data_IF_846231153637
#
_entry.id   IF_846231153637
#
_cell.length_a   1.000
_cell.length_b   1.000
_cell.length_c   1.000
_cell.angle_alpha   90.00
_cell.angle_beta   90.00
_cell.angle_gamma   90.00
#
_symmetry.space_group_name_H-M   'P 1'
#
loop_
_entity.id
_entity.type
_entity.pdbx_description
1 polymer ?
#
# COMPACT_ATOMS: atom_id res chain seq x y z
N UNK A 1 -6.20 36.14 -24.09
CA UNK A 1 -7.06 34.91 -23.83
C UNK A 1 -5.76 34.22 -22.44
N UNK A 2 -6.56 34.49 -21.53
CA UNK A 2 -5.65 34.07 -20.38
C UNK A 2 -6.18 33.12 -19.97
N UNK A 3 -5.42 31.53 -19.82
CA UNK A 3 -5.86 30.56 -19.22
C UNK A 3 -6.44 30.98 -17.78
N UNK A 4 -7.48 30.67 -17.48
CA UNK A 4 -8.32 30.87 -16.25
C UNK A 4 -7.21 29.81 -15.04
N UNK A 5 -7.51 29.96 -13.68
CA UNK A 5 -6.63 29.28 -12.53
C UNK A 5 -6.92 27.92 -12.80
N UNK A 6 -5.83 27.04 -13.18
CA UNK A 6 -5.58 25.77 -13.13
C UNK A 6 -5.99 25.60 -11.61
N UNK A 7 -7.16 24.86 -11.38
CA UNK A 7 -6.62 24.04 -10.22
C UNK A 7 -6.19 22.86 -10.28
N UNK A 8 -4.92 23.49 -9.39
CA UNK A 8 -3.93 22.54 -9.50
C UNK A 8 -4.75 21.75 -8.01
N UNK A 9 -5.57 20.46 -8.35
CA UNK A 9 -5.63 19.23 -7.19
C UNK A 9 -4.75 18.79 -7.17
N UNK A 10 -4.64 18.25 -5.73
CA UNK A 10 -3.65 17.83 -5.04
C UNK A 10 -4.11 16.47 -4.21
N UNK A 11 -3.80 15.08 -5.28
CA UNK A 11 -4.50 13.60 -4.67
C UNK A 11 -3.25 13.74 -3.44
N UNK A 12 -4.04 13.09 -2.62
CA UNK A 12 -3.55 12.53 -1.11
C UNK A 12 -4.20 11.00 -0.94
N UNK A 13 -3.35 10.10 -0.75
CA UNK A 13 -3.70 8.40 -0.13
C UNK A 13 -2.41 7.45 0.65
N UNK A 14 -2.80 7.13 1.50
CA UNK A 14 -2.35 5.75 2.06
C UNK A 14 -1.89 4.80 1.55
N UNK A 15 -0.70 4.28 1.24
CA UNK A 15 -0.70 2.98 1.29
C UNK A 15 0.51 1.92 1.98
N UNK A 16 -0.12 0.91 2.25
CA UNK A 16 0.78 -0.08 3.68
C UNK A 16 1.22 -1.33 2.07
N UNK A 17 2.61 -0.97 2.46
CA UNK A 17 3.44 -1.87 2.46
C UNK A 17 3.56 -3.08 3.48
N UNK A 18 3.51 -4.38 2.99
CA UNK A 18 3.78 -5.57 3.86
C UNK A 18 5.38 -5.43 3.98
N UNK A 19 5.84 -6.03 4.75
CA UNK A 19 6.85 -6.22 5.18
C UNK A 19 7.51 -7.84 4.98
N UNK A 20 7.04 -8.75 4.92
CA UNK A 20 6.40 -10.07 5.32
C UNK A 20 6.40 -10.46 3.49
N UNK A 21 7.38 -10.23 2.61
CA UNK A 21 7.16 -10.71 1.24
C UNK A 21 6.92 -12.38 1.53
N UNK A 22 5.74 -12.80 1.40
CA UNK A 22 5.10 -13.98 1.32
C UNK A 22 4.35 -14.85 -0.20
N UNK A 23 5.28 -14.69 -1.34
CA UNK A 23 4.74 -15.80 -2.44
C UNK A 23 3.78 -16.65 -1.53
N UNK A 24 2.25 -16.19 -1.96
CA UNK A 24 1.41 -17.30 -1.53
C UNK A 24 1.36 -18.35 -2.65
N UNK A 25 2.08 -18.45 -3.29
CA UNK A 25 2.80 -19.59 -4.60
C UNK A 25 3.84 -20.18 -3.87
N UNK A 26 3.46 -21.64 -3.64
CA UNK A 26 4.36 -22.47 -3.51
C UNK A 26 4.88 -23.03 -5.00
N UNK A 27 6.09 -23.26 -5.13
CA UNK A 27 6.27 -23.90 -6.35
C UNK A 27 5.80 -25.33 -6.33
N UNK A 28 5.15 -25.81 -6.96
CA UNK A 28 4.69 -26.73 -7.09
C UNK A 28 5.46 -28.00 -8.40
N UNK A 29 5.96 -28.94 -8.22
CA UNK A 29 6.47 -29.35 -9.60
C UNK A 29 5.32 -30.46 -9.58
N UNK A 30 4.96 -30.99 -10.71
CA UNK A 30 4.15 -32.05 -11.16
C UNK A 30 4.49 -32.93 -12.48
N UNK A 31 4.10 -34.06 -12.44
CA UNK A 31 4.35 -34.68 -13.91
C UNK A 31 3.21 -34.29 -15.03
N UNK A 32 3.38 -34.45 -16.10
CA UNK A 32 2.66 -34.38 -17.20
C UNK A 32 1.22 -35.19 -16.80
N UNK A 33 0.18 -34.70 -16.83
CA UNK A 33 -1.17 -35.44 -16.88
C UNK A 33 -1.86 -36.08 -15.48
N UNK A 34 -0.86 -35.48 -14.24
CA UNK A 34 -1.60 -36.16 -12.79
C UNK A 34 -2.45 -35.05 -12.22
N UNK A 35 -3.31 -34.91 -11.71
CA UNK A 35 -4.35 -34.35 -10.85
C UNK A 35 -3.71 -33.80 -9.56
N UNK A 36 -3.82 -32.13 -9.52
CA UNK A 36 -3.46 -31.75 -8.21
C UNK A 36 -4.13 -32.54 -7.29
N UNK A 37 -3.16 -32.80 -6.10
CA UNK A 37 -3.79 -33.19 -4.45
C UNK A 37 -4.22 -31.97 -3.80
N UNK A 38 -4.70 -32.39 -3.25
CA UNK A 38 -5.33 -31.39 -2.04
C UNK A 38 -4.28 -30.77 -1.21
N UNK A 39 -3.58 -31.63 -0.75
CA UNK A 39 -2.60 -31.36 0.20
C UNK A 39 -1.56 -30.53 -0.25
N UNK A 40 -1.46 -29.61 -1.49
CA UNK A 40 -0.81 -28.54 -2.05
C UNK A 40 -1.63 -27.39 -1.88
N UNK A 41 -2.63 -27.30 -1.13
CA UNK A 41 -3.31 -25.88 -1.08
C UNK A 41 -3.13 -25.98 0.40
N UNK A 42 -2.58 -24.64 1.00
CA UNK A 42 -2.21 -24.05 2.00
C UNK A 42 -3.18 -22.88 2.19
N UNK A 43 -4.35 -22.81 3.15
CA UNK A 43 -5.36 -21.79 3.44
C UNK A 43 -4.37 -21.27 4.71
N UNK A 44 -3.86 -19.66 4.29
CA UNK A 44 -3.50 -18.87 5.47
C UNK A 44 -3.94 -17.52 5.64
N UNK A 45 -4.25 -17.57 6.78
CA UNK A 45 -5.41 -16.76 7.40
C UNK A 45 -4.58 -15.11 7.94
N UNK A 46 -3.29 -15.26 7.71
CA UNK A 46 -2.67 -14.55 9.28
C UNK A 46 -1.69 -13.22 8.39
N UNK A 47 -2.14 -12.11 7.77
CA UNK A 47 -1.61 -10.89 7.62
C UNK A 47 -1.33 -9.70 8.56
N UNK A 48 -1.09 -10.71 9.78
CA UNK A 48 -0.74 -10.07 11.14
C UNK A 48 0.92 -9.58 10.99
N UNK A 49 1.34 -9.58 9.94
CA UNK A 49 2.95 -9.47 10.18
C UNK A 49 3.01 -7.96 9.62
N UNK A 50 4.27 -7.58 10.41
CA UNK A 50 4.32 -6.08 10.26
C UNK A 50 4.32 -5.04 8.90
N UNK A 51 3.90 -4.10 8.90
CA UNK A 51 3.58 -3.17 7.54
C UNK A 51 3.92 -1.85 7.93
N UNK A 52 4.85 -1.48 7.04
CA UNK A 52 5.06 0.08 6.96
C UNK A 52 3.69 0.74 6.17
N UNK A 53 3.11 1.65 6.65
CA UNK A 53 2.06 2.83 5.82
C UNK A 53 3.07 3.67 5.53
N UNK A 54 2.66 4.22 4.42
CA UNK A 54 3.12 5.67 3.81
C UNK A 54 1.90 6.35 3.09
N UNK A 55 2.59 7.49 3.17
CA UNK A 55 1.05 8.58 2.65
C UNK A 55 1.94 9.83 2.13
N UNK A 56 1.22 10.09 0.39
CA UNK A 56 2.09 11.06 0.18
C UNK A 56 1.13 11.89 -0.60
N UNK A 57 1.52 12.96 -1.34
CA UNK A 57 0.73 13.45 -2.37
C UNK A 57 1.14 13.92 -3.31
N UNK A 58 0.27 14.19 -4.64
CA UNK A 58 0.62 14.01 -5.57
C UNK A 58 0.01 15.53 -6.72
N UNK A 59 0.07 15.98 -7.43
CA UNK A 59 -0.05 16.82 -8.12
C UNK A 59 0.12 17.16 -9.59
N UNK A 60 -0.40 17.45 -10.63
CA UNK A 60 -0.22 17.85 -11.99
C UNK A 60 1.70 18.73 -12.11
N UNK A 61 1.98 19.59 -10.59
CA UNK A 61 3.07 20.16 -10.64
C UNK A 61 4.20 19.97 -9.48
N UNK A 62 3.85 18.26 -9.31
CA UNK A 62 5.33 17.95 -8.38
C UNK A 62 4.16 17.30 -7.18
N UNK A 63 4.83 16.57 -6.20
CA UNK A 63 4.76 15.68 -5.16
C UNK A 63 5.21 16.18 -3.81
N UNK A 64 4.47 15.76 -2.78
CA UNK A 64 5.06 15.94 -1.39
C UNK A 64 5.86 15.28 -1.12
N UNK A 65 6.57 15.40 0.27
CA UNK A 65 7.80 14.20 0.56
C UNK A 65 7.22 13.34 1.20
N UNK A 66 7.56 11.67 1.32
CA UNK A 66 6.88 10.12 1.03
C UNK A 66 7.01 10.47 2.91
N UNK A 67 5.58 10.13 4.20
CA UNK A 67 5.93 10.24 5.13
C UNK A 67 5.99 8.50 4.88
N UNK A 68 6.97 8.23 5.87
CA UNK A 68 6.76 6.77 6.39
C UNK A 68 6.50 6.48 7.69
N UNK A 69 5.52 5.28 8.14
CA UNK A 69 4.91 4.93 9.79
C UNK A 69 5.39 3.42 9.82
N UNK A 70 6.04 3.23 10.19
CA UNK A 70 6.70 1.83 11.40
C UNK A 70 5.58 1.13 12.41
N UNK A 71 5.09 0.22 12.07
CA UNK A 71 3.81 -0.52 13.74
C UNK A 71 2.24 -0.10 12.48
N UNK A 72 2.20 0.12 11.42
CA UNK A 72 1.01 -0.50 10.48
C UNK A 72 -0.32 -0.12 10.89
N UNK A 73 -0.41 1.17 11.65
CA UNK A 73 -1.78 2.20 11.75
C UNK A 73 -1.70 3.57 11.66
N UNK A 74 -2.51 3.92 10.53
CA UNK A 74 -2.72 5.49 10.93
C UNK A 74 -4.06 5.46 11.55
N UNK A 75 -3.87 6.24 12.64
CA UNK A 75 -4.88 7.08 13.67
C UNK A 75 -5.25 8.09 13.03
N UNK A 76 -6.91 8.13 13.53
CA UNK A 76 -7.67 9.43 13.39
C UNK A 76 -6.54 10.45 13.36
N UNK A 77 -5.86 10.39 14.88
CA UNK A 77 -5.16 11.43 15.71
C UNK A 77 -3.55 12.11 14.26
N UNK A 78 -3.16 10.81 14.01
CA UNK A 78 -1.69 10.99 13.06
C UNK A 78 -2.52 11.70 12.04
N UNK A 79 -3.94 10.85 11.10
CA UNK A 79 -4.41 12.07 10.10
C UNK A 79 -4.56 13.19 10.56
N UNK A 80 -4.93 14.11 11.02
CA UNK A 80 -5.63 15.49 11.60
C UNK A 80 -4.13 16.05 11.77
N UNK A 81 -3.05 15.31 12.61
CA UNK A 81 -1.80 16.33 12.01
C UNK A 81 -0.77 16.32 10.93
N UNK A 82 -1.04 15.44 10.10
CA UNK A 82 -0.86 15.40 9.24
C UNK A 82 -1.62 16.57 7.90
N UNK A 83 -2.52 16.61 8.30
CA UNK A 83 -3.66 18.05 7.16
C UNK A 83 -2.98 19.59 7.81
N UNK A 84 -2.32 19.13 8.83
CA UNK A 84 -1.83 20.82 9.95
C UNK A 84 -0.78 20.78 9.30
N UNK A 85 0.16 20.00 8.50
CA UNK A 85 1.63 19.79 7.72
C UNK A 85 1.44 20.37 6.65
N UNK A 86 0.68 20.35 6.09
CA UNK A 86 0.07 20.43 4.48
C UNK A 86 -0.36 22.68 4.14
N UNK A 87 -0.28 22.67 5.10
CA UNK A 87 -0.89 24.53 5.20
C UNK A 87 0.44 25.59 5.89
#
# INVERSE_FOLDING_TARGET
>A
MHPGPTVMGFFTEESRFILESHPGHLLIWRDQRTRYHQSNTLERHDYRGGGIMVWAGISLGGHTDLHVYHGGTLTGVRYRERYEILD
#
